data_IF_244980563730
#
_entry.id   IF_244980563730
#
_cell.length_a   1.000
_cell.length_b   1.000
_cell.length_c   1.000
_cell.angle_alpha   90.00
_cell.angle_beta   90.00
_cell.angle_gamma   90.00
#
_symmetry.space_group_name_H-M   'P 1'
#
loop_
_entity.id
_entity.type
_entity.pdbx_description
1 polymer ?
#
# COMPACT_ATOMS: atom_id res chain seq x y z
N UNK A 1 -6.41 1.19 14.75
CA UNK A 1 -6.69 0.80 13.17
C UNK A 1 -6.52 -0.67 13.23
N UNK A 2 -7.36 -1.14 12.56
CA UNK A 2 -7.27 -2.42 12.01
C UNK A 2 -7.46 -2.80 10.10
N UNK A 3 -6.51 -3.39 9.67
CA UNK A 3 -5.54 -3.96 8.83
C UNK A 3 -6.23 -5.06 8.15
N UNK A 4 -6.67 -4.64 6.92
CA UNK A 4 -7.10 -6.12 6.11
C UNK A 4 -6.68 -6.47 5.02
N UNK A 5 -5.74 -7.23 5.15
CA UNK A 5 -4.78 -7.77 3.73
C UNK A 5 -5.26 -7.43 2.29
N UNK A 6 -4.68 -6.83 1.50
CA UNK A 6 -5.42 -7.06 -0.01
C UNK A 6 -4.67 -8.20 -1.10
N UNK A 7 -5.78 -8.81 -1.92
CA UNK A 7 -4.88 -9.65 -2.70
C UNK A 7 -3.63 -10.51 -2.09
N UNK A 8 -3.29 -10.98 -2.99
CA UNK A 8 -2.12 -11.83 -2.76
C UNK A 8 -0.49 -11.47 -3.25
N UNK A 9 0.27 -11.40 -2.27
CA UNK A 9 1.58 -11.15 -2.12
C UNK A 9 2.67 -12.64 -2.17
N UNK A 10 3.42 -12.20 -2.73
CA UNK A 10 3.84 -13.28 -2.86
C UNK A 10 5.79 -13.72 -1.68
N UNK A 11 5.14 -12.81 -0.59
CA UNK A 11 5.97 -13.08 0.44
C UNK A 11 5.29 -13.69 1.20
N UNK A 12 6.30 -13.78 2.51
CA UNK A 12 5.23 -15.21 3.68
C UNK A 12 6.22 -14.16 4.31
N UNK A 13 7.14 -13.63 4.77
CA UNK A 13 7.97 -12.85 5.68
C UNK A 13 6.88 -11.23 6.35
N UNK A 14 6.27 -11.28 5.63
CA UNK A 14 5.84 -10.05 6.02
C UNK A 14 6.75 -8.93 5.75
N UNK A 15 7.88 -8.99 5.08
CA UNK A 15 8.80 -7.57 4.35
C UNK A 15 8.65 -7.17 2.99
N UNK A 16 7.90 -7.67 2.47
CA UNK A 16 7.70 -7.14 1.25
C UNK A 16 6.52 -6.36 1.04
N UNK A 17 6.43 -5.19 0.25
CA UNK A 17 5.41 -4.18 -0.11
C UNK A 17 3.74 -5.15 0.03
N UNK A 18 3.00 -4.80 0.47
CA UNK A 18 1.41 -4.86 0.86
C UNK A 18 1.05 -4.03 1.12
N UNK A 19 -0.53 -4.20 0.54
CA UNK A 19 -1.65 -2.83 0.55
C UNK A 19 -2.39 -3.73 1.55
N UNK A 20 -3.20 -2.84 2.24
CA UNK A 20 -4.53 -3.54 3.30
C UNK A 20 -5.40 -2.06 3.17
N UNK A 21 -6.43 -3.26 3.76
CA UNK A 21 -7.98 -2.27 3.60
C UNK A 21 -8.18 -1.66 4.89
N UNK A 22 -8.37 -0.12 5.77
CA UNK A 22 -8.66 -0.06 7.36
C UNK A 22 -9.74 -0.49 7.26
N UNK A 23 -10.15 -0.16 8.58
CA UNK A 23 -11.59 0.19 9.12
C UNK A 23 -12.17 1.33 8.75
N UNK A 24 -11.17 2.34 8.24
CA UNK A 24 -11.76 3.56 8.26
C UNK A 24 -12.04 4.04 6.57
N UNK A 25 -11.64 2.83 6.02
CA UNK A 25 -12.51 2.95 5.05
C UNK A 25 -11.14 3.71 3.94
N UNK A 26 -10.01 3.73 4.29
CA UNK A 26 -8.93 4.58 3.63
C UNK A 26 -7.70 3.06 3.06
N UNK A 27 -6.81 3.40 2.46
CA UNK A 27 -5.99 2.09 2.09
C UNK A 27 -4.74 2.82 2.43
N UNK A 28 -4.16 1.80 3.22
CA UNK A 28 -2.60 1.62 3.53
C UNK A 28 -1.86 0.86 2.79
N UNK A 29 -0.48 1.55 2.91
CA UNK A 29 -0.09 0.65 1.82
C UNK A 29 1.54 0.73 2.40
N UNK A 30 2.16 -0.53 2.84
CA UNK A 30 3.81 -0.74 3.13
C UNK A 30 4.54 -0.83 2.06
N UNK A 31 5.68 -0.51 2.06
CA UNK A 31 6.64 -0.26 1.40
C UNK A 31 7.88 -0.01 1.81
N UNK A 32 8.62 0.41 1.17
CA UNK A 32 10.25 0.82 1.30
C UNK A 32 10.05 1.97 1.62
N UNK A 33 10.46 2.62 2.68
CA UNK A 33 11.06 4.10 3.57
C UNK A 33 11.44 4.74 2.45
N UNK A 34 11.28 5.60 1.63
CA UNK A 34 11.90 6.72 1.43
C UNK A 34 12.67 7.90 1.93
N UNK A 35 13.65 8.51 1.95
CA UNK A 35 14.34 9.03 2.61
C UNK A 35 15.11 9.76 1.56
N UNK A 36 15.62 9.53 0.44
CA UNK A 36 16.66 9.96 0.01
C UNK A 36 15.95 10.40 -1.54
N UNK A 37 14.47 10.96 -1.43
CA UNK A 37 14.20 11.85 -2.31
C UNK A 37 14.46 13.09 -2.48
N UNK A 38 14.02 14.02 -3.69
CA UNK A 38 14.11 15.21 -3.56
C UNK A 38 12.44 15.59 -3.28
N UNK A 39 11.83 15.53 -2.59
CA UNK A 39 10.31 15.76 -2.22
C UNK A 39 10.50 15.05 -0.60
N UNK A 40 10.29 16.10 0.34
CA UNK A 40 10.26 16.21 1.27
C UNK A 40 8.42 16.16 2.04
N UNK A 41 8.34 15.19 2.43
CA UNK A 41 6.66 15.12 2.92
C UNK A 41 6.59 16.12 4.34
N UNK A 42 5.47 16.93 4.63
CA UNK A 42 4.69 17.51 5.59
C UNK A 42 5.09 16.57 7.29
N UNK A 43 5.37 17.25 8.23
CA UNK A 43 5.27 16.84 9.32
C UNK A 43 3.97 16.00 9.39
N UNK A 44 4.38 14.29 9.76
CA UNK A 44 2.97 13.64 10.02
C UNK A 44 2.90 12.54 9.11
N UNK A 45 3.60 12.97 7.89
CA UNK A 45 3.25 12.28 6.49
C UNK A 45 4.78 12.01 6.17
N UNK A 46 4.93 10.33 5.28
CA UNK A 46 6.12 9.61 4.90
C UNK A 46 5.68 9.43 3.54
N UNK A 47 6.40 9.34 2.49
CA UNK A 47 6.93 8.49 1.37
C UNK A 47 7.12 7.08 1.78
N UNK A 48 6.60 6.57 0.91
CA UNK A 48 7.80 4.52 0.69
C UNK A 48 7.29 4.48 -1.10
N UNK A 49 7.81 3.35 -1.30
CA UNK A 49 8.30 3.09 -2.24
C UNK A 49 7.58 1.68 -2.84
N UNK A 50 6.88 1.21 -3.71
CA UNK A 50 6.17 0.06 -3.73
C UNK A 50 6.11 -0.25 -5.41
N UNK A 51 6.40 -1.40 -5.71
CA UNK A 51 6.37 -1.54 -7.33
C UNK A 51 5.17 -1.49 -7.74
N UNK A 52 5.53 -0.73 -9.00
CA UNK A 52 4.04 0.12 -9.87
C UNK A 52 2.78 -1.00 -10.03
N UNK A 53 3.33 -2.68 -10.18
CA UNK A 53 2.37 -3.61 -10.27
C UNK A 53 1.17 -3.53 -9.05
N UNK A 54 2.14 -3.86 -7.80
CA UNK A 54 1.33 -3.37 -6.74
C UNK A 54 0.11 -2.49 -6.57
N UNK A 55 0.08 -1.45 -7.54
CA UNK A 55 -1.39 -0.17 -7.78
C UNK A 55 -1.84 -1.05 -8.53
N UNK A 56 -1.31 -1.32 -10.07
CA UNK A 56 -2.30 -2.15 -10.70
C UNK A 56 -3.09 -3.20 -10.29
N UNK A 57 -2.65 -3.86 -8.82
CA UNK A 57 -3.77 -4.88 -8.29
C UNK A 57 -4.43 -4.28 -7.56
N UNK A 58 -4.19 -2.86 -7.29
CA UNK A 58 -4.88 -2.35 -6.26
C UNK A 58 -6.56 -2.09 -6.94
N UNK A 59 -6.38 -1.60 -8.70
CA UNK A 59 -7.42 -0.83 -9.30
C UNK A 59 -7.92 -2.19 -9.81
N UNK A 60 -7.33 -3.36 -10.27
CA UNK A 60 -8.16 -4.27 -10.55
C UNK A 60 -9.21 -4.77 -9.54
N UNK A 61 -8.80 -4.93 -8.29
CA UNK A 61 -9.55 -5.41 -6.80
C UNK A 61 -10.98 -4.55 -6.72
N UNK A 62 -10.10 -3.09 -7.03
CA UNK A 62 -11.28 -1.96 -6.38
C UNK A 62 -12.37 -2.44 -7.87
N UNK A 63 -12.18 -2.43 -9.32
CA UNK A 63 -12.95 -2.30 -10.19
C UNK A 63 -13.63 -3.10 -10.36
N UNK A 64 -13.62 -4.68 -9.58
CA UNK A 64 -14.19 -5.70 -9.03
C UNK A 64 -15.80 -5.53 -7.98
N UNK A 65 -14.61 -4.56 -7.17
CA UNK A 65 -15.95 -3.76 -5.95
C UNK A 65 -16.93 -3.24 -6.47
N UNK A 66 -16.77 -2.76 -7.72
CA UNK A 66 -18.21 -1.56 -8.11
C UNK A 66 -18.96 -1.96 -8.76
N UNK A 67 -19.31 -2.74 -9.39
CA UNK A 67 -20.65 -3.92 -9.90
C UNK A 67 -21.30 -4.33 -8.59
#
# INVERSE_FOLDING_TARGET
MKLTRLGRQGCWDGTCPTLYESDRGTIVVQGWAVEDGDVTPPEGEALVEVPAELLEQLAGLRARDRD
#
